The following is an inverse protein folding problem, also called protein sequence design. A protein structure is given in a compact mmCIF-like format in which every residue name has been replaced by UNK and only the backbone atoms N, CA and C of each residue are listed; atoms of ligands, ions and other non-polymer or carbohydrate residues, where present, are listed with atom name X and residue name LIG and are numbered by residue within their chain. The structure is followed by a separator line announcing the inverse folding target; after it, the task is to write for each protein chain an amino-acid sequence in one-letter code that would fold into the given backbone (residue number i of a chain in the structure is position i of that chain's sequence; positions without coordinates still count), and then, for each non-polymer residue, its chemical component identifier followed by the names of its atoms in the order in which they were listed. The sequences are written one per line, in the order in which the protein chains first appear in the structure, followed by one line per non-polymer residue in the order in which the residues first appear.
data_IF_654096213115
#
_entry.id   IF_654096213115
#
_cell.length_a   1.000
_cell.length_b   1.000
_cell.length_c   1.000
_cell.angle_alpha   90.00
_cell.angle_beta   90.00
_cell.angle_gamma   90.00
#
_symmetry.space_group_name_H-M   'P 1'
#
loop_
_entity.id
_entity.type
_entity.pdbx_description
1 polymer ?
#
# COMPACT_ATOMS: atom_id res chain seq x y z
N UNK A 1 12.03 -15.22 -15.17
CA UNK A 1 13.28 -15.83 -14.68
C UNK A 1 13.49 -16.00 -12.95
N UNK A 2 12.31 -16.02 -12.31
CA UNK A 2 12.78 -16.82 -11.05
C UNK A 2 12.75 -17.91 -10.84
N UNK A 3 11.95 -18.61 -11.46
CA UNK A 3 12.64 -20.11 -11.31
C UNK A 3 13.90 -20.56 -11.32
N UNK A 4 15.16 -20.19 -11.77
CA UNK A 4 16.36 -20.40 -11.77
C UNK A 4 17.15 -20.42 -10.20
N UNK A 5 16.19 -19.50 -9.33
CA UNK A 5 17.14 -19.38 -8.12
C UNK A 5 16.66 -20.10 -7.02
N UNK A 6 17.00 -21.23 -6.58
CA UNK A 6 16.32 -21.97 -5.22
C UNK A 6 15.88 -21.45 -4.53
N UNK A 7 15.54 -19.85 -3.99
CA UNK A 7 14.62 -18.48 -3.29
C UNK A 7 13.71 -18.05 -3.46
N UNK A 8 12.98 -18.76 -4.22
CA UNK A 8 11.62 -18.23 -4.11
C UNK A 8 10.96 -18.44 -3.16
N UNK A 9 10.66 -19.34 -2.62
CA UNK A 9 10.44 -19.49 -1.34
C UNK A 9 10.76 -18.66 -0.09
N UNK A 10 12.10 -18.21 -0.22
CA UNK A 10 12.34 -17.14 0.72
C UNK A 10 12.33 -15.86 0.77
N UNK A 11 12.41 -15.74 -0.46
CA UNK A 11 12.09 -14.12 -1.08
C UNK A 11 10.55 -13.86 -0.56
N UNK A 12 9.92 -14.75 -1.01
CA UNK A 12 8.05 -14.33 -0.71
C UNK A 12 7.55 -14.28 0.96
N UNK A 13 8.78 -15.59 1.71
CA UNK A 13 8.68 -15.34 2.93
C UNK A 13 9.35 -14.02 3.79
N UNK A 14 10.36 -13.40 3.44
CA UNK A 14 11.00 -12.25 3.69
C UNK A 14 10.15 -11.37 3.34
N UNK A 15 9.65 -10.91 2.26
CA UNK A 15 8.81 -10.35 1.84
C UNK A 15 7.23 -10.42 2.58
N UNK A 16 6.71 -10.93 2.44
CA UNK A 16 4.81 -11.17 3.44
C UNK A 16 5.79 -10.51 5.21
N UNK A 17 6.87 -11.19 5.46
CA UNK A 17 7.59 -11.26 6.74
C UNK A 17 7.62 -9.58 6.90
N UNK A 18 8.18 -8.80 5.90
CA UNK A 18 8.41 -7.31 6.06
C UNK A 18 7.63 -6.22 5.70
N UNK A 19 6.27 -6.91 5.21
CA UNK A 19 4.93 -6.18 4.99
C UNK A 19 4.56 -6.05 6.50
N UNK A 20 4.31 -7.37 7.09
CA UNK A 20 3.25 -7.78 8.13
C UNK A 20 4.10 -6.40 8.94
N UNK A 21 5.60 -6.90 9.05
CA UNK A 21 6.18 -5.77 10.18
C UNK A 21 6.03 -4.55 10.02
N UNK A 22 6.08 -3.76 8.94
CA UNK A 22 5.94 -2.66 8.73
C UNK A 22 4.42 -2.17 8.95
N UNK A 23 3.51 -2.93 8.78
CA UNK A 23 1.94 -2.66 9.13
C UNK A 23 1.73 -2.95 10.61
N UNK A 24 2.33 -3.32 11.14
CA UNK A 24 2.35 -3.64 12.56
C UNK A 24 2.94 -2.95 13.52
N UNK A 25 3.75 -2.14 12.68
CA UNK A 25 4.35 -0.94 13.08
C UNK A 25 3.67 0.24 13.31
N UNK A 26 3.06 0.27 11.97
CA UNK A 26 2.58 1.64 11.76
C UNK A 26 1.67 1.29 12.58
N UNK A 27 0.29 0.68 12.73
CA UNK A 27 -0.45 0.37 13.68
C UNK A 27 0.22 0.75 15.22
N UNK A 28 1.21 0.31 15.70
CA UNK A 28 1.59 0.35 16.96
C UNK A 28 1.60 2.39 17.26
N UNK A 29 2.39 2.92 16.29
CA UNK A 29 2.98 3.91 16.02
C UNK A 29 1.64 5.03 15.92
N UNK A 30 0.47 3.99 15.14
CA UNK A 30 -0.87 4.87 15.17
C UNK A 30 -1.80 5.36 16.37
N UNK A 31 -1.63 3.73 17.27
CA UNK A 31 -2.28 3.78 18.41
C UNK A 31 -1.91 4.68 19.55
N UNK A 32 -0.65 4.46 19.12
CA UNK A 32 0.54 5.46 20.66
C UNK A 32 0.56 7.02 20.45
N UNK A 33 0.40 7.76 19.22
CA UNK A 33 0.36 9.30 18.79
C UNK A 33 -0.78 9.35 19.10
N UNK A 34 -2.02 8.50 18.94
CA UNK A 34 -3.49 8.83 19.00
C UNK A 34 -4.05 8.47 20.54
N UNK A 35 -3.32 8.12 21.16
CA UNK A 35 -3.80 8.00 22.74
C UNK A 35 -3.02 9.20 23.27
N UNK A 36 -2.21 9.59 22.64
CA UNK A 36 -1.54 11.17 23.28
C UNK A 36 -2.01 11.94 23.05
N UNK A 37 -2.85 12.48 21.92
CA UNK A 37 -3.45 13.34 21.08
C UNK A 37 -4.90 13.47 21.34
N UNK A 38 -4.98 12.45 21.80
CA UNK A 38 -6.67 11.80 22.18
C UNK A 38 -8.03 12.32 21.16
N UNK A 39 -7.76 12.08 19.82
CA UNK A 39 -8.27 12.87 18.57
C UNK A 39 -9.92 13.52 18.86
N UNK A 40 -10.69 11.91 19.74
CA UNK A 40 -11.89 11.76 19.78
C UNK A 40 -12.50 12.44 21.05
N UNK A 41 -11.91 12.65 22.00
CA UNK A 41 -12.34 13.92 23.09
C UNK A 41 -13.24 14.57 23.00
N UNK A 42 -14.00 15.04 23.76
CA UNK A 42 -15.22 16.13 23.44
C UNK A 42 -15.90 16.07 22.16
N UNK A 43 -16.22 15.05 21.37
CA UNK A 43 -16.89 14.72 20.37
C UNK A 43 -18.48 13.63 21.13
N UNK A 44 -18.98 14.76 21.34
CA UNK A 44 -19.99 13.92 22.42
C UNK A 44 -21.00 13.73 21.47
N UNK A 45 -21.12 12.37 20.82
CA UNK A 45 -22.26 11.81 20.23
C UNK A 45 -22.82 10.75 20.37
N UNK A 46 -23.67 10.46 21.41
CA UNK A 46 -24.79 9.69 21.92
C UNK A 46 -25.98 8.87 21.35
N UNK A 47 -25.77 9.70 19.98
CA UNK A 47 -27.05 9.80 18.73
C UNK A 47 -26.37 9.73 17.67
N UNK A 48 -25.49 8.81 16.94
CA UNK A 48 -25.43 8.83 15.74
C UNK A 48 -26.18 7.81 14.80
N UNK A 49 -26.45 7.73 13.20
CA UNK A 49 -27.19 7.18 12.61
C UNK A 49 -26.57 5.89 12.39
N UNK A 50 -27.73 4.90 12.08
CA UNK A 50 -27.69 3.22 11.08
C UNK A 50 -26.35 3.31 10.33
N UNK A 51 -25.27 2.37 10.72
CA UNK A 51 -24.31 1.92 9.19
C UNK A 51 -24.51 0.88 9.26
N UNK A 52 -25.05 0.36 8.15
CA UNK A 52 -24.98 -0.78 7.28
C UNK A 52 -23.56 -1.34 6.93
N UNK A 53 -22.76 -1.90 7.96
CA UNK A 53 -21.38 -2.39 7.30
C UNK A 53 -21.52 -3.35 6.49
N UNK A 54 -20.32 -3.63 5.32
CA UNK A 54 -20.66 -4.62 4.30
C UNK A 54 -19.87 -5.65 5.37
N UNK A 55 -20.34 -7.29 5.46
CA UNK A 55 -19.53 -8.29 6.06
C UNK A 55 -18.03 -8.16 5.32
N UNK A 56 -17.24 -8.29 6.23
CA UNK A 56 -15.54 -8.47 5.37
C UNK A 56 -15.51 -10.19 5.80
N UNK A 57 -14.78 -10.47 4.28
CA UNK A 57 -14.66 -12.03 4.13
C UNK A 57 -13.71 -12.41 5.04
N UNK A 58 -14.15 -13.82 6.12
CA UNK A 58 -13.64 -14.35 6.51
C UNK A 58 -12.39 -15.06 6.68
N UNK A 59 -11.44 -14.69 6.94
CA UNK A 59 -10.05 -15.29 7.24
C UNK A 59 -10.02 -16.28 6.03
N UNK A 60 -10.82 -17.47 6.54
CA UNK A 60 -10.46 -18.70 5.77
C UNK A 60 -11.29 -18.36 4.02
N UNK A 61 -12.17 -17.52 4.00
CA UNK A 61 -12.45 -17.47 2.67
C UNK A 61 -11.77 -16.90 2.02
N UNK A 62 -10.32 -15.95 2.64
CA UNK A 62 -9.27 -15.21 1.89
C UNK A 62 -8.12 -15.81 1.84
N UNK A 63 -8.06 -17.47 2.73
CA UNK A 63 -6.93 -17.84 2.33
C UNK A 63 -7.96 -18.98 0.94
N UNK A 64 -8.59 -19.51 0.73
CA UNK A 64 -9.26 -19.55 -0.05
C UNK A 64 -8.90 -19.31 -1.43
N UNK A 65 -9.79 -17.99 -1.29
CA UNK A 65 -9.90 -17.17 -2.12
C UNK A 65 -8.14 -16.77 -3.22
N UNK A 66 -7.52 -17.34 -2.13
CA UNK A 66 -5.85 -17.26 -2.51
C UNK A 66 -5.71 -17.41 -4.51
N UNK A 67 -6.42 -18.87 -4.39
CA UNK A 67 -6.41 -19.88 -5.41
C UNK A 67 -7.40 -19.49 -6.55
N UNK A 68 -7.07 -18.69 -7.72
CA UNK A 68 -8.28 -18.90 -8.70
C UNK A 68 -9.03 -19.92 -8.95
N UNK A 69 -10.08 -20.49 -9.10
CA UNK A 69 -11.02 -21.51 -9.38
C UNK A 69 -11.00 -20.95 -11.25
N UNK A 70 -10.90 -19.96 -11.68
CA UNK A 70 -10.65 -19.41 -13.12
C UNK A 70 -9.50 -18.43 -13.23
N UNK A 71 -8.21 -18.68 -13.96
CA UNK A 71 -7.76 -17.61 -13.86
C UNK A 71 -7.51 -16.63 -14.59
N UNK A 72 -8.47 -17.13 -15.86
CA UNK A 72 -8.94 -16.00 -16.91
C UNK A 72 -10.25 -14.88 -15.86
N UNK A 73 -10.94 -15.70 -15.40
CA UNK A 73 -11.98 -14.01 -14.40
C UNK A 73 -11.53 -13.51 -13.65
N UNK A 74 -10.05 -13.80 -13.20
CA UNK A 74 -9.28 -13.37 -12.31
C UNK A 74 -8.61 -12.17 -12.85
N UNK A 75 -7.96 -12.44 -14.05
CA UNK A 75 -7.32 -11.55 -14.92
C UNK A 75 -8.57 -10.23 -15.49
N UNK A 76 -9.59 -10.81 -15.91
CA UNK A 76 -10.70 -9.80 -16.46
C UNK A 76 -11.64 -9.29 -14.81
N UNK A 77 -11.52 -9.61 -14.07
CA UNK A 77 -12.20 -9.13 -12.87
C UNK A 77 -10.89 -8.22 -11.80
N UNK A 78 -9.57 -8.34 -12.55
CA UNK A 78 -8.71 -7.73 -11.85
C UNK A 78 -7.94 -8.27 -10.55
N UNK A 79 -8.70 -9.78 -10.06
CA UNK A 79 -7.99 -9.96 -8.57
C UNK A 79 -6.63 -10.15 -8.48
N UNK A 80 -6.32 -9.29 -8.29
CA UNK A 80 -4.24 -9.36 -8.15
C UNK A 80 -3.33 -10.33 -7.36
N UNK A 81 -3.82 -10.95 -6.06
CA UNK A 81 -3.42 -11.97 -5.21
C UNK A 81 -3.93 -13.09 -6.20
N UNK A 82 -4.66 -13.43 -6.90
CA UNK A 82 -5.54 -14.78 -7.68
C UNK A 82 -4.14 -14.88 -8.87
N UNK A 83 -3.94 -13.43 -9.38
CA UNK A 83 -3.29 -13.49 -11.11
C UNK A 83 -1.59 -13.66 -10.55
N UNK A 84 -1.44 -13.35 -9.38
CA UNK A 84 -0.08 -13.60 -8.60
C UNK A 84 0.47 -15.13 -9.30
N UNK A 85 -0.53 -15.88 -7.62
CA UNK A 85 -0.60 -17.36 -8.05
C UNK A 85 -1.16 -17.97 -9.08
N UNK A 86 -1.48 -17.57 -9.92
CA UNK A 86 -1.53 -18.42 -11.16
C UNK A 86 -0.30 -18.35 -12.56
N UNK A 87 0.17 -16.74 -11.88
CA UNK A 87 1.78 -16.56 -12.53
C UNK A 87 2.44 -17.16 -12.26
N UNK A 88 2.96 -17.25 -11.05
CA UNK A 88 4.04 -18.13 -10.23
C UNK A 88 3.76 -19.59 -10.10
N UNK A 89 2.50 -20.03 -9.81
CA UNK A 89 1.92 -21.84 -10.67
C UNK A 89 2.92 -21.70 -12.56
N UNK A 90 2.10 -20.96 -12.84
CA UNK A 90 2.31 -21.00 -14.36
C UNK A 90 3.84 -20.72 -15.29
N UNK A 91 4.45 -19.98 -14.23
CA UNK A 91 5.74 -19.77 -13.93
C UNK A 91 6.45 -21.22 -13.81
N UNK A 92 6.43 -21.96 -12.92
CA UNK A 92 6.94 -22.73 -12.54
C UNK A 92 7.18 -24.51 -13.07
N UNK A 93 5.35 -24.51 -13.95
CA UNK A 93 5.21 -25.03 -15.06
C UNK A 93 6.32 -24.54 -16.41
N UNK A 94 6.00 -23.56 -16.46
CA UNK A 94 7.05 -23.56 -18.08
C UNK A 94 8.28 -23.49 -17.56
N UNK A 95 9.19 -23.65 -16.27
CA UNK A 95 10.09 -24.13 -16.44
C UNK A 95 10.57 -25.65 -16.58
N UNK A 96 9.59 -26.50 -16.03
CA UNK A 96 9.70 -28.01 -16.02
C UNK A 96 9.05 -28.49 -17.37
N UNK A 97 8.67 -27.48 -17.97
CA UNK A 97 7.86 -27.95 -19.39
C UNK A 97 9.40 -28.12 -20.70
N UNK A 98 10.65 -27.98 -20.31
CA UNK A 98 11.81 -27.91 -20.76
C UNK A 98 11.88 -26.52 -22.10
N UNK A 99 11.94 -26.95 -23.34
CA UNK A 99 12.30 -25.69 -24.11
C UNK A 99 11.00 -25.24 -24.74
N UNK A 100 9.59 -26.05 -24.79
CA UNK A 100 8.66 -25.44 -25.27
C UNK A 100 8.18 -24.63 -23.74
N UNK A 101 8.60 -24.43 -22.69
CA UNK A 101 8.02 -23.52 -21.54
C UNK A 101 9.01 -22.82 -21.97
N UNK A 102 10.20 -22.77 -22.48
CA UNK A 102 11.43 -21.59 -22.73
C UNK A 102 10.92 -20.83 -23.47
N UNK A 103 10.16 -21.13 -24.80
CA UNK A 103 9.63 -20.57 -25.96
C UNK A 103 8.83 -19.55 -25.21
N UNK A 104 7.47 -20.21 -24.73
CA UNK A 104 6.66 -19.38 -23.88
C UNK A 104 6.96 -18.07 -22.96
N UNK A 105 8.22 -18.79 -22.30
CA UNK A 105 8.71 -17.58 -21.34
C UNK A 105 9.83 -16.29 -22.23
N UNK A 106 10.09 -16.74 -22.96
CA UNK A 106 10.66 -15.65 -24.00
C UNK A 106 9.66 -14.50 -24.89
N UNK A 107 8.46 -15.31 -24.91
CA UNK A 107 7.31 -14.73 -25.74
C UNK A 107 6.53 -13.51 -24.57
N UNK A 108 6.44 -13.61 -23.62
CA UNK A 108 5.73 -13.55 -22.00
C UNK A 108 7.19 -12.07 -22.00
N UNK A 109 8.28 -12.36 -22.28
CA UNK A 109 9.38 -11.51 -21.69
C UNK A 109 9.06 -9.91 -22.68
N UNK A 110 8.89 -10.85 -23.88
CA UNK A 110 8.63 -9.50 -25.07
C UNK A 110 7.22 -8.66 -24.79
N UNK A 111 6.06 -9.54 -24.78
CA UNK A 111 4.93 -8.65 -23.90
C UNK A 111 5.30 -7.56 -23.03
N UNK A 112 6.02 -7.98 -21.80
CA UNK A 112 6.14 -6.97 -20.64
C UNK A 112 6.83 -6.14 -21.16
N UNK A 113 8.28 -6.50 -22.09
CA UNK A 113 8.68 -5.00 -22.80
C UNK A 113 7.77 -4.15 -23.63
N UNK A 114 6.52 -4.46 -24.37
CA UNK A 114 5.70 -3.88 -25.00
C UNK A 114 4.80 -3.22 -23.83
N UNK A 115 4.29 -3.70 -23.07
CA UNK A 115 3.66 -3.43 -21.89
C UNK A 115 4.71 -2.17 -20.92
N UNK A 116 5.73 -2.11 -20.59
CA UNK A 116 6.86 -1.27 -20.46
C UNK A 116 6.84 0.14 -21.11
N UNK A 117 6.89 -0.03 -22.56
CA UNK A 117 6.18 1.02 -22.90
C UNK A 117 5.36 1.31 -23.30
N UNK A 118 4.28 0.95 -23.10
CA UNK A 118 2.85 1.94 -22.90
C UNK A 118 2.76 2.50 -21.81
N UNK A 119 3.58 1.94 -20.36
CA UNK A 119 3.73 2.44 -19.51
C UNK A 119 4.58 4.06 -19.67
N UNK A 120 5.66 3.50 -19.92
CA UNK A 120 6.40 4.87 -20.03
C UNK A 120 5.52 6.34 -21.21
N UNK A 121 4.57 5.71 -22.15
CA UNK A 121 3.47 6.24 -22.45
C UNK A 121 2.52 7.27 -21.67
N UNK A 122 2.37 6.50 -21.15
CA UNK A 122 0.94 7.08 -20.01
C UNK A 122 1.48 7.88 -18.75
N UNK A 123 2.86 7.73 -18.25
CA UNK A 123 3.43 8.69 -18.03
C UNK A 123 3.94 9.87 -18.21
N UNK A 124 3.97 9.97 -19.62
CA UNK A 124 4.04 11.53 -20.65
C UNK A 124 2.59 12.57 -20.08
N UNK A 125 1.33 11.80 -20.35
CA UNK A 125 -0.27 11.71 -20.18
C UNK A 125 -0.29 12.00 -18.75
N UNK A 126 0.11 11.62 -17.69
CA UNK A 126 -0.09 11.22 -16.26
C UNK A 126 0.12 13.00 -15.23
N UNK A 127 1.05 14.04 -15.78
CA UNK A 127 0.64 15.17 -15.08
C UNK A 127 -0.75 15.64 -15.09
N UNK A 128 -1.15 15.43 -16.50
CA UNK A 128 -2.49 16.25 -16.83
C UNK A 128 -3.46 15.05 -16.23
N UNK A 129 -3.71 13.65 -16.22
CA UNK A 129 -4.76 13.19 -15.15
C UNK A 129 -4.74 13.44 -13.78
N UNK A 130 -3.28 13.46 -13.30
CA UNK A 130 -3.37 14.62 -11.84
C UNK A 130 -4.00 15.55 -11.83
N UNK A 131 -3.99 16.69 -12.47
CA UNK A 131 -3.91 18.19 -12.70
C UNK A 131 -5.76 17.80 -12.41
N UNK A 132 -6.28 16.97 -13.89
CA UNK A 132 -7.99 17.39 -13.65
C UNK A 132 -8.55 16.29 -12.26
N UNK A 133 -8.05 15.33 -11.77
CA UNK A 133 -7.92 14.41 -10.65
C UNK A 133 -8.30 15.93 -9.46
N UNK A 134 -7.19 16.30 -8.92
CA UNK A 134 -7.06 17.28 -8.30
C UNK A 134 -8.20 18.28 -8.71
N UNK A 135 -8.33 18.95 -9.36
CA UNK A 135 -10.08 19.99 -9.78
C UNK A 135 -10.95 19.36 -9.46
N UNK A 136 -11.34 18.25 -9.54
CA UNK A 136 -12.51 17.42 -9.52
C UNK A 136 -12.38 17.31 -7.92
N UNK A 137 -11.28 17.00 -6.64
CA UNK A 137 -11.11 17.31 -5.55
C UNK A 137 -11.58 18.15 -4.94
N UNK A 138 -11.43 19.40 -4.90
CA UNK A 138 -11.10 20.73 -5.13
C UNK A 138 -12.76 21.15 -4.83
N UNK A 139 -13.34 20.39 -6.29
CA UNK A 139 -14.90 21.00 -6.78
C UNK A 139 -15.78 20.48 -5.99
N UNK A 140 -15.77 18.85 -4.76
CA UNK A 140 -16.44 18.13 -4.47
C UNK A 140 -16.12 18.16 -2.79
N UNK A 141 -14.81 18.87 -2.16
CA UNK A 141 -15.10 18.93 -1.26
C UNK A 141 -15.77 20.39 -0.70
N UNK A 142 -16.52 20.20 0.08
CA UNK A 142 -17.44 21.34 1.07
C UNK A 142 -16.81 21.93 1.87
N UNK A 143 -16.46 23.22 2.64
CA UNK A 143 -15.93 23.84 3.66
C UNK A 143 -15.92 23.02 5.33
N UNK A 144 -17.57 22.44 5.13
CA UNK A 144 -18.23 22.49 6.50
C UNK A 144 -18.26 20.85 7.22
N UNK A 145 -16.96 20.09 6.46
CA UNK A 145 -17.12 18.89 7.34
C UNK A 145 -15.75 18.51 8.70
N UNK A 146 -14.99 20.46 8.12
CA UNK A 146 -13.52 20.09 9.28
C UNK A 146 -13.66 20.33 10.50
N UNK A 147 -14.41 21.52 11.14
CA UNK A 147 -13.85 21.61 12.39
C UNK A 147 -14.36 20.47 13.49
N UNK A 148 -15.00 19.65 13.35
CA UNK A 148 -15.41 18.47 14.34
C UNK A 148 -14.28 17.43 14.04
N UNK A 149 -13.84 17.43 13.13
CA UNK A 149 -13.08 16.14 12.51
C UNK A 149 -11.51 16.39 12.44
N UNK A 150 -11.24 17.88 12.62
CA UNK A 150 -9.82 18.61 12.78
C UNK A 150 -8.95 17.96 13.15
N UNK A 151 -9.33 17.47 14.08
CA UNK A 151 -8.12 16.14 15.26
C UNK A 151 -7.83 14.92 14.65
N UNK A 152 -8.89 14.33 14.26
CA UNK A 152 -8.71 13.19 13.45
C UNK A 152 -7.96 13.20 12.29
N UNK A 153 -8.29 14.44 11.46
CA UNK A 153 -7.79 14.38 10.09
C UNK A 153 -5.91 14.95 10.56
N UNK A 154 -5.75 15.62 11.42
CA UNK A 154 -4.28 15.49 11.17
C UNK A 154 -3.29 15.06 12.23
N UNK A 155 -4.13 13.86 13.05
CA UNK A 155 -3.64 12.88 13.66
C UNK A 155 -3.10 11.77 12.75
N UNK A 156 -4.48 12.14 12.03
CA UNK A 156 -4.34 10.49 10.86
C UNK A 156 -2.75 11.50 9.90
N UNK A 157 -2.90 12.56 9.69
CA UNK A 157 -1.71 12.89 8.68
C UNK A 157 -0.01 12.75 9.59
N UNK A 158 -0.80 13.17 10.60
CA UNK A 158 0.81 13.35 11.34
C UNK A 158 1.35 11.82 11.49
N UNK A 159 0.43 10.56 12.00
CA UNK A 159 1.07 9.50 12.42
C UNK A 159 2.12 9.26 10.67
N UNK A 160 1.08 9.40 9.51
CA UNK A 160 1.56 9.69 8.21
C UNK A 160 2.70 9.63 8.16
N UNK A 161 3.19 11.06 8.14
CA UNK A 161 3.88 11.40 8.12
C UNK A 161 4.77 10.77 8.93
N UNK A 162 4.78 10.50 9.92
CA UNK A 162 6.25 9.81 10.55
C UNK A 162 6.12 8.64 10.54
N UNK A 163 5.66 7.96 9.86
CA UNK A 163 5.67 6.47 9.57
C UNK A 163 6.71 6.75 8.24
N UNK A 164 6.01 7.46 7.07
CA UNK A 164 7.00 7.94 5.86
C UNK A 164 8.10 8.80 6.33
N UNK A 165 8.40 9.51 7.16
CA UNK A 165 9.67 10.20 7.26
C UNK A 165 10.38 9.66 8.29
N UNK A 166 10.31 9.10 9.16
CA UNK A 166 10.83 8.53 9.97
C UNK A 166 11.22 6.65 9.98
N UNK A 167 10.18 5.82 10.19
CA UNK A 167 10.24 4.73 9.80
C UNK A 167 11.06 3.80 8.25
N UNK A 168 9.89 4.45 7.24
CA UNK A 168 10.66 4.20 6.05
C UNK A 168 11.94 4.95 6.10
N UNK A 169 12.43 6.28 6.24
CA UNK A 169 13.63 6.57 6.08
C UNK A 169 14.94 5.91 7.02
N UNK A 170 14.71 5.24 7.97
CA UNK A 170 15.33 4.38 9.30
C UNK A 170 15.37 3.01 8.16
N UNK A 171 14.45 2.54 7.66
CA UNK A 171 14.50 1.44 6.45
C UNK A 171 15.46 1.42 5.66
N UNK A 172 15.37 2.87 5.26
CA UNK A 172 15.97 2.65 3.93
C UNK A 172 17.51 3.11 3.79
N UNK A 173 17.63 3.61 5.01
CA UNK A 173 19.01 3.75 5.59
C UNK A 173 19.67 2.73 6.08
N UNK A 174 18.75 1.63 6.44
CA UNK A 174 19.97 0.89 7.35
C UNK A 174 20.03 -0.22 6.59
N UNK A 175 18.57 -0.83 5.66
CA UNK A 175 18.59 -2.04 5.38
C UNK A 175 18.80 -1.92 3.89
N UNK A 176 18.02 -0.76 2.78
CA UNK A 176 18.78 -0.43 1.64
C UNK A 176 19.71 0.14 1.56
N UNK A 177 20.61 1.06 2.78
CA UNK A 177 21.97 1.30 2.59
C UNK A 177 22.45 2.66 1.89
N UNK A 178 21.20 3.33 1.43
CA UNK A 178 20.95 4.59 -0.20
C UNK A 178 20.40 5.73 1.16
N UNK A 179 20.64 7.07 0.42
CA UNK A 179 20.08 8.43 1.30
C UNK A 179 18.76 8.30 1.00
N UNK A 180 17.95 8.65 1.48
CA UNK A 180 16.23 8.73 2.04
C UNK A 180 15.88 9.78 1.29
N UNK A 181 16.12 10.78 1.15
CA UNK A 181 15.62 11.77 0.59
C UNK A 181 15.89 11.90 -1.06
N UNK A 182 16.95 11.34 -1.20
CA UNK A 182 17.52 10.98 -2.78
C UNK A 182 16.13 9.72 -3.10
N UNK A 183 16.20 8.73 -2.60
CA UNK A 183 15.20 8.02 -2.44
C UNK A 183 13.62 8.41 -2.89
N UNK A 184 13.10 9.06 -2.18
CA UNK A 184 11.52 9.80 -2.17
C UNK A 184 11.43 10.94 -3.47
N UNK A 185 12.69 11.41 -3.52
CA UNK A 185 13.02 12.20 -5.06
C UNK A 185 12.82 11.50 -6.00
N UNK A 186 13.20 10.44 -6.24
CA UNK A 186 13.18 9.35 -7.59
C UNK A 186 11.36 8.98 -7.52
N UNK A 187 11.10 8.77 -6.67
CA UNK A 187 9.22 8.58 -6.02
C UNK A 187 8.22 9.14 -6.43
N UNK A 188 8.94 10.09 -6.50
CA UNK A 188 7.86 11.24 -6.49
C UNK A 188 6.80 11.48 -7.86
N UNK A 189 7.00 10.77 -9.31
CA UNK A 189 6.36 10.69 -10.12
C UNK A 189 5.28 9.61 -9.67
N UNK A 190 5.50 8.35 -8.95
CA UNK A 190 5.16 7.55 -8.17
C UNK A 190 4.24 7.79 -6.78
N UNK A 191 4.50 8.66 -6.09
CA UNK A 191 3.74 9.72 -4.98
C UNK A 191 2.45 10.25 -5.34
N UNK A 192 2.77 11.24 -6.52
CA UNK A 192 2.08 12.13 -7.40
C UNK A 192 0.95 11.39 -7.67
N UNK A 193 1.08 10.20 -8.88
CA UNK A 193 -0.13 9.60 -9.48
C UNK A 193 -0.75 8.61 -8.02
N UNK A 194 -0.11 8.13 -7.27
CA UNK A 194 -0.84 7.42 -5.92
C UNK A 194 -1.70 8.25 -5.47
N UNK A 195 -1.26 9.60 -4.89
CA UNK A 195 -2.23 10.47 -4.32
C UNK A 195 -3.31 11.06 -5.12
N UNK A 196 -3.14 11.13 -6.34
CA UNK A 196 -4.19 11.55 -7.21
C UNK A 196 -5.21 10.47 -7.65
N UNK A 197 -4.86 9.42 -7.72
CA UNK A 197 -5.54 8.38 -8.04
C UNK A 197 -6.18 7.68 -6.72
N UNK A 198 -5.35 7.07 -5.84
CA UNK A 198 -5.41 7.06 -4.49
C UNK A 198 -5.96 5.44 -4.73
N UNK A 199 -4.94 4.73 -5.60
CA UNK A 199 -5.31 3.53 -6.10
C UNK A 199 -3.52 2.90 -5.89
N UNK A 200 -3.57 1.78 -4.96
CA UNK A 200 -2.56 1.21 -4.89
C UNK A 200 -1.85 0.54 -6.45
N UNK A 201 -3.09 -0.14 -6.69
CA UNK A 201 -3.52 -1.12 -7.97
C UNK A 201 -3.32 -0.19 -9.21
N UNK A 202 -3.42 0.63 -9.32
CA UNK A 202 -3.58 1.64 -10.45
C UNK A 202 -2.31 2.13 -10.66
N UNK A 203 -1.61 2.30 -9.56
CA UNK A 203 0.17 2.86 -9.17
C UNK A 203 1.22 1.54 -10.11
N UNK A 204 0.94 0.73 -9.69
CA UNK A 204 1.80 -0.62 -10.37
C UNK A 204 3.03 -0.40 -10.95
N UNK A 205 2.11 -0.19 -12.43
CA UNK A 205 3.45 0.05 -13.64
C UNK A 205 3.99 0.94 -14.08
N UNK A 206 3.55 2.43 -13.44
CA UNK A 206 4.44 3.65 -12.84
C UNK A 206 5.78 3.22 -11.52
N UNK A 207 4.90 2.32 -10.41
CA UNK A 207 5.95 1.36 -9.37
C UNK A 207 6.98 1.25 -9.95
N UNK A 208 6.65 -0.25 -10.79
CA UNK A 208 7.28 -1.23 -11.53
C UNK A 208 8.64 -0.71 -12.32
N UNK A 209 8.23 0.39 -13.47
CA UNK A 209 9.12 1.17 -13.91
C UNK A 209 10.06 2.10 -12.90
N UNK A 210 9.24 2.34 -11.85
CA UNK A 210 10.49 3.44 -11.09
C UNK A 210 11.27 2.82 -10.28
N UNK A 211 10.79 1.44 -9.42
CA UNK A 211 11.39 1.05 -9.11
C UNK A 211 12.71 -0.04 -9.88
N UNK A 212 12.77 -0.20 -11.21
CA UNK A 212 13.59 -1.20 -11.63
C UNK A 212 14.62 0.25 -12.07
N UNK A 213 13.95 1.34 -13.00
CA UNK A 213 14.83 2.22 -14.31
C UNK A 213 15.22 3.11 -13.09
N UNK A 214 15.01 3.36 -11.96
CA UNK A 214 15.45 4.89 -10.87
C UNK A 214 15.66 4.60 -9.86
N UNK A 215 15.23 3.31 -8.88
CA UNK A 215 15.91 2.95 -7.84
C UNK A 215 16.92 1.24 -7.90
N UNK A 216 16.95 0.80 -9.38
CA UNK A 216 17.73 -0.01 -9.75
C UNK A 216 17.38 -1.70 -8.88
N UNK A 217 16.42 -1.51 -8.54
CA UNK A 217 15.72 -2.60 -8.16
C UNK A 217 15.47 -4.00 -9.19
N UNK A 218 16.01 -5.33 -9.56
CA UNK A 218 16.40 -5.90 -10.30
C UNK A 218 14.72 -6.10 -11.07
N UNK A 219 14.50 -6.64 -12.09
CA UNK A 219 13.40 -6.81 -12.55
C UNK A 219 12.63 -8.53 -11.89
N UNK A 220 13.47 -9.23 -11.73
CA UNK A 220 13.48 -10.72 -10.55
C UNK A 220 12.90 -10.26 -9.18
N UNK A 221 12.77 -9.25 -9.11
CA UNK A 221 12.40 -8.87 -7.39
C UNK A 221 10.70 -8.27 -7.46
N UNK A 222 11.58 -7.02 -8.42
CA UNK A 222 10.47 -6.31 -8.37
C UNK A 222 8.82 -6.43 -9.21
N UNK A 223 9.12 -7.28 -10.32
CA UNK A 223 7.60 -8.13 -10.59
C UNK A 223 6.98 -8.78 -9.68
N UNK A 224 7.56 -9.21 -9.15
CA UNK A 224 7.02 -10.25 -7.93
C UNK A 224 6.68 -9.42 -6.35
N UNK A 225 7.39 -8.49 -5.80
CA UNK A 225 7.28 -7.95 -4.52
C UNK A 225 6.64 -6.73 -5.00
N UNK A 226 6.51 -5.70 -5.86
CA UNK A 226 5.24 -4.87 -6.09
C UNK A 226 3.92 -5.06 -5.66
N UNK A 227 3.73 -6.35 -7.04
CA UNK A 227 2.63 -6.75 -7.30
C UNK A 227 2.07 -7.24 -6.09
N UNK A 228 2.43 -7.84 -5.48
CA UNK A 228 2.03 -8.00 -3.70
C UNK A 228 1.89 -7.42 -2.81
N UNK A 229 2.84 -6.39 -2.90
CA UNK A 229 2.81 -4.88 -2.06
C UNK A 229 1.48 -4.11 -2.37
N UNK A 230 0.97 -4.20 -3.68
CA UNK A 230 -0.55 -3.57 -3.86
C UNK A 230 -1.67 -3.65 -3.51
N UNK A 231 -1.59 -4.84 -2.79
CA UNK A 231 -2.85 -6.22 -2.62
C UNK A 231 -2.22 -6.90 -0.60
N UNK A 232 -1.08 -6.34 -0.28
CA UNK A 232 -0.90 -7.35 1.28
C UNK A 232 -0.35 -5.66 2.22
N UNK A 233 0.58 -5.04 1.58
CA UNK A 233 1.01 -4.01 1.82
C UNK A 233 -0.02 -2.70 2.42
N UNK A 234 -0.70 -2.74 3.49
CA UNK A 234 -1.93 -1.23 3.64
C UNK A 234 -1.23 -0.81 4.72
N UNK A 235 0.09 -0.25 5.28
CA UNK A 235 0.80 0.23 6.31
C UNK A 235 0.27 1.83 6.69
N UNK A 236 -0.47 2.80 5.47
CA UNK A 236 -1.45 3.68 5.66
C UNK A 236 -2.80 3.31 5.88
N UNK A 237 -3.53 2.80 5.37
CA UNK A 237 -5.14 2.01 5.67
C UNK A 237 -5.07 1.87 7.43
N UNK A 238 -3.79 1.16 8.07
CA UNK A 238 -3.67 0.47 8.82
C UNK A 238 -3.27 1.84 9.70
N UNK A 239 -2.60 2.45 9.70
CA UNK A 239 -2.66 3.79 10.41
C UNK A 239 -3.90 4.44 10.71
N UNK A 240 -4.57 4.40 9.39
CA UNK A 240 -6.17 5.14 9.12
C UNK A 240 -7.12 4.20 10.72
N UNK A 241 -6.86 2.98 10.60
CA UNK A 241 -7.47 2.07 11.28
C UNK A 241 -7.52 1.97 12.43
N UNK A 242 -6.05 2.61 13.12
CA UNK A 242 -5.42 2.48 14.48
C UNK A 242 -6.17 4.08 14.98
N UNK A 243 -5.64 5.20 14.09
CA UNK A 243 -5.91 6.59 14.95
C UNK A 243 -7.91 6.11 14.88
N UNK A 244 -8.27 5.82 13.57
CA UNK A 244 -10.12 5.67 13.55
C UNK A 244 -10.32 5.01 15.17
N UNK A 245 -9.94 3.69 15.17
CA UNK A 245 -10.39 3.10 16.51
C UNK A 245 -10.10 3.64 17.91
N UNK A 246 -8.83 4.65 18.07
CA UNK A 246 -8.76 5.35 18.70
C UNK A 246 -9.87 6.67 18.88
N UNK A 247 -10.18 7.07 17.89
CA UNK A 247 -11.21 8.42 17.48
C UNK A 247 -12.50 7.84 18.22
N UNK A 248 -12.75 6.68 17.57
CA UNK A 248 -14.46 6.37 17.55
C UNK A 248 -14.37 5.80 19.20
N UNK A 249 -13.41 5.16 20.10
CA UNK A 249 -13.73 4.78 21.48
C UNK A 249 -13.72 5.83 22.07
N UNK A 250 -12.90 7.32 21.73
CA UNK A 250 -13.20 8.14 22.61
C UNK A 250 -14.98 8.98 22.25
N UNK A 251 -14.91 9.23 21.04
CA UNK A 251 -15.82 9.73 21.04
C UNK A 251 -17.21 8.99 21.91
N UNK A 252 -17.80 7.82 21.54
CA UNK A 252 -18.45 7.07 22.12
C UNK A 252 -17.89 6.97 23.86
N UNK A 253 -16.78 7.15 24.45
CA UNK A 253 -16.75 6.55 25.83
C UNK A 253 -16.42 5.58 26.18
N UNK A 254 -16.42 4.55 24.92
CA UNK A 254 -15.96 3.10 25.56
C UNK A 254 -14.32 2.82 25.46
N UNK A 255 -14.08 2.23 27.00
CA UNK A 255 -12.52 2.12 26.96
C UNK A 255 -12.36 0.93 26.43
N UNK A 256 -11.33 0.20 25.55
CA UNK A 256 -11.14 -1.10 24.66
C UNK A 256 -9.99 -1.80 25.56
N UNK A 257 -9.71 -0.62 26.34
CA UNK A 257 -8.36 -1.41 27.16
C UNK A 257 -6.99 -2.25 26.43
N UNK A 258 -5.82 -2.64 27.14
CA UNK A 258 -4.66 -2.84 26.58
C UNK A 258 -5.35 -4.30 25.53
N UNK A 259 -5.92 -4.49 25.85
CA UNK A 259 -6.50 -6.18 25.13
C UNK A 259 -7.20 -6.14 23.77
N UNK A 260 -7.82 -4.79 23.81
CA UNK A 260 -8.44 -4.50 22.80
C UNK A 260 -7.89 -3.62 21.42
N UNK A 261 -6.30 -2.86 22.02
CA UNK A 261 -5.70 -2.38 20.97
C UNK A 261 -4.71 -3.96 20.62
N UNK A 262 -4.75 -4.73 21.34
CA UNK A 262 -3.53 -6.16 20.77
C UNK A 262 -4.24 -6.49 19.79
N UNK A 263 -5.43 -6.62 19.84
CA UNK A 263 -6.57 -7.13 18.89
C UNK A 263 -6.73 -6.38 17.55
N UNK A 264 -7.02 -5.36 17.83
CA UNK A 264 -6.62 -4.31 16.87
C UNK A 264 -5.67 -4.36 16.03
N UNK A 265 -4.28 -4.38 16.44
CA UNK A 265 -3.26 -4.74 16.22
C UNK A 265 -2.96 -6.29 14.96
N UNK A 266 -2.97 -7.21 15.61
CA UNK A 266 -3.73 -8.63 15.14
C UNK A 266 -4.99 -8.23 13.86
N UNK A 267 -5.91 -7.88 13.91
CA UNK A 267 -7.28 -7.62 13.08
C UNK A 267 -7.02 -6.68 12.34
N UNK A 268 -6.16 -5.82 12.20
CA UNK A 268 -6.07 -4.57 10.91
C UNK A 268 -4.71 -5.28 10.74
N UNK A 269 -3.60 -5.80 10.99
CA UNK A 269 -2.40 -6.57 10.31
C UNK A 269 -3.21 -8.05 9.39
N UNK A 270 -4.07 -8.61 10.00
CA UNK A 270 -4.61 -9.79 9.40
C UNK A 270 -5.45 -9.46 7.97
N UNK A 271 -6.30 -8.29 8.28
CA UNK A 271 -7.28 -7.79 7.15
C UNK A 271 -6.22 -6.88 6.14
N UNK A 272 -5.59 -6.54 6.20
CA UNK A 272 -4.37 -5.90 5.29
C UNK A 272 -4.01 -7.01 4.35
N UNK A 273 -4.42 -8.08 4.27
CA UNK A 273 -4.13 -9.11 3.77
C UNK A 273 -4.96 -9.83 2.94
N UNK A 274 -4.72 -9.31 1.44
CA UNK A 274 -6.07 -9.56 0.11
C UNK A 274 -6.90 -8.92 -0.06
N UNK A 275 -7.01 -7.79 0.81
CA UNK A 275 -7.97 -6.19 0.27
C UNK A 275 -7.18 -5.62 -0.82
N UNK A 276 -7.90 -5.53 -1.78
CA UNK A 276 -7.81 -4.82 -2.83
C UNK A 276 -7.18 -3.49 -3.48
N UNK A 277 -6.19 -3.15 -3.73
CA UNK A 277 -5.66 -1.83 -3.68
C UNK A 277 -6.77 -0.74 -4.59
N UNK A 278 -7.66 -0.83 -4.28
CA UNK A 278 -9.09 0.11 -5.04
C UNK A 278 -9.52 1.17 -3.85
N UNK A 279 -9.60 2.45 -4.57
CA UNK A 279 -10.45 3.23 -3.56
C UNK A 279 -11.08 3.07 -2.11
N UNK A 280 -11.56 3.41 -1.21
CA UNK A 280 -12.11 3.08 -0.43
C UNK A 280 -12.14 1.88 0.24
N UNK A 281 -11.62 1.28 0.04
CA UNK A 281 -11.69 -0.73 0.72
C UNK A 281 -11.23 -0.45 2.36
N UNK A 282 -10.45 0.33 2.61
CA UNK A 282 -9.83 0.66 3.95
C UNK A 282 -11.10 1.22 5.22
N UNK A 283 -12.24 1.68 4.63
CA UNK A 283 -13.35 1.64 5.71
C UNK A 283 -13.98 0.39 5.67
N UNK A 284 -14.10 -0.45 4.64
CA UNK A 284 -15.29 -1.60 4.78
C UNK A 284 -14.10 -2.56 5.41
N UNK A 285 -12.35 -2.42 5.43
CA UNK A 285 -11.93 -3.14 6.78
C UNK A 285 -11.96 -2.71 7.96
N UNK A 286 -12.36 -1.28 8.05
CA UNK A 286 -12.45 -0.72 9.25
C UNK A 286 -13.73 -1.56 9.84
N UNK A 287 -14.76 -2.08 9.62
CA UNK A 287 -15.90 -2.09 10.13
C UNK A 287 -15.42 -3.72 10.92
N UNK A 288 -14.92 -4.58 10.22
CA UNK A 288 -14.37 -5.47 10.65
C UNK A 288 -13.45 -5.14 12.09
N UNK A 289 -12.23 -4.26 11.93
CA UNK A 289 -11.54 -3.98 13.27
C UNK A 289 -12.39 -3.82 14.13
N UNK A 290 -13.13 -2.59 14.23
CA UNK A 290 -14.28 -1.99 15.13
C UNK A 290 -15.18 -3.24 15.49
N UNK A 291 -15.60 -3.68 15.19
CA UNK A 291 -16.70 -5.07 15.36
C UNK A 291 -16.12 -5.92 16.60
N UNK A 292 -14.55 -6.50 15.86
CA UNK A 292 -13.81 -7.24 16.74
C UNK A 292 -13.51 -6.77 18.12
N UNK A 293 -13.52 -5.40 18.61
CA UNK A 293 -13.23 -4.89 19.58
C UNK A 293 -14.54 -4.09 20.16
N UNK A 294 -15.46 -4.23 19.84
CA UNK A 294 -16.82 -3.97 20.22
C UNK A 294 -17.16 -2.59 19.99
N UNK A 295 -16.65 -1.93 19.52
CA UNK A 295 -17.04 -0.64 18.93
C UNK A 295 -18.27 -0.59 17.73
N UNK A 296 -18.71 0.54 17.94
CA UNK A 296 -19.80 0.56 17.45
C UNK A 296 -19.41 0.66 15.50
N UNK A 297 -19.66 0.24 14.75
CA UNK A 297 -19.41 0.73 13.19
C UNK A 297 -20.15 1.90 12.33
N UNK A 298 -20.86 2.52 13.21
CA UNK A 298 -21.73 3.40 13.06
C UNK A 298 -20.89 5.06 12.71
N UNK A 299 -19.99 4.57 13.78
CA UNK A 299 -18.36 5.47 14.26
C UNK A 299 -17.75 6.24 12.94
N UNK A 300 -18.07 5.09 11.46
CA UNK A 300 -17.19 4.98 10.41
C UNK A 300 -18.19 6.29 9.41
N UNK A 301 -19.67 6.84 10.17
CA UNK A 301 -19.95 7.44 9.15
C UNK A 301 -19.28 9.16 9.60
N UNK A 302 -19.04 8.94 10.67
CA UNK A 302 -18.19 10.26 11.34
C UNK A 302 -16.98 10.64 10.40
N UNK A 303 -16.29 9.86 10.04
CA UNK A 303 -14.89 10.13 9.15
C UNK A 303 -14.69 9.89 8.06
N UNK A 304 -16.20 9.36 7.35
CA UNK A 304 -16.14 9.28 5.74
C UNK A 304 -16.00 10.50 5.31
N UNK A 305 -16.66 11.91 5.64
CA UNK A 305 -16.19 13.35 5.14
C UNK A 305 -14.74 13.96 5.07
N UNK A 306 -14.08 13.36 5.79
CA UNK A 306 -12.61 13.44 5.43
C UNK A 306 -11.61 12.30 4.70
N UNK A 307 -12.16 11.10 4.76
CA UNK A 307 -11.60 10.05 4.51
C UNK A 307 -11.37 10.24 2.81
N UNK A 308 -11.73 10.97 1.68
CA UNK A 308 -11.13 11.05 0.57
C UNK A 308 -9.63 11.78 0.41
N UNK A 309 -9.11 12.89 1.40
CA UNK A 309 -8.22 13.31 1.65
C UNK A 309 -7.06 12.89 2.06
N UNK A 310 -7.79 11.60 3.23
CA UNK A 310 -6.72 10.94 3.66
C UNK A 310 -6.44 9.75 2.86
N UNK A 311 -7.29 9.20 2.06
CA UNK A 311 -7.46 7.59 0.89
C UNK A 311 -6.15 8.05 0.36
N UNK A 312 -6.11 9.23 -0.17
CA UNK A 312 -4.98 9.72 -1.41
C UNK A 312 -3.42 10.20 -0.55
N UNK A 313 -3.52 10.15 0.63
CA UNK A 313 -1.89 10.23 1.78
C UNK A 313 -1.72 8.75 2.08
N UNK A 314 -2.44 8.05 2.41
CA UNK A 314 -2.94 6.94 3.02
C UNK A 314 -2.42 6.23 1.30
N UNK A 315 -2.44 6.17 0.11
CA UNK A 315 -1.84 5.58 -0.65
C UNK A 315 -0.52 6.00 -0.71
N UNK A 316 -0.16 7.24 -0.87
CA UNK A 316 1.14 7.98 -0.62
C UNK A 316 2.37 6.79 -0.04
N UNK A 317 1.95 6.95 0.95
CA UNK A 317 2.55 5.50 2.40
C UNK A 317 2.39 4.12 1.86
N UNK A 318 1.11 3.75 0.79
CA UNK A 318 1.22 2.57 0.76
C UNK A 318 2.68 2.25 -0.53
N UNK A 319 2.38 3.29 -1.17
CA UNK A 319 3.60 2.63 -2.79
C UNK A 319 4.63 3.09 -2.02
N UNK A 320 4.67 3.87 -1.31
CA UNK A 320 6.64 3.90 -0.92
C UNK A 320 6.97 2.79 -0.36
N UNK A 321 6.33 2.27 0.69
CA UNK A 321 6.20 0.99 1.47
C UNK A 321 6.75 0.16 0.54
N UNK A 322 6.00 -0.46 -0.78
CA UNK A 322 6.28 -1.53 -1.93
C UNK A 322 7.16 -1.21 -2.42
N UNK A 323 7.73 -0.24 -2.61
CA UNK A 323 9.21 0.62 -3.32
C UNK A 323 10.27 0.08 -2.26
N UNK A 324 9.83 0.89 -1.20
CA UNK A 324 11.03 0.22 0.26
C UNK A 324 11.45 -0.95 0.74
N UNK A 325 10.13 -2.17 0.55
CA UNK A 325 10.28 -3.04 0.68
C UNK A 325 11.25 -4.17 -0.62
N UNK A 326 10.25 -3.28 -1.50
CA UNK A 326 11.46 -4.05 -3.12
C UNK A 326 12.70 -4.11 -3.20
N UNK A 327 12.86 -2.70 -2.27
CA UNK A 327 14.70 -2.00 -2.23
C UNK A 327 15.30 -3.09 -1.22
N UNK A 328 14.70 -3.07 0.03
CA UNK A 328 15.57 -4.14 0.86
C UNK A 328 15.17 -5.59 0.71
N UNK A 329 14.51 -6.28 -0.22
CA UNK A 329 14.60 -7.65 -0.49
C UNK A 329 15.77 -7.85 -1.68
N UNK A 330 15.40 -6.92 -2.56
CA UNK A 330 16.77 -6.55 -3.67
C UNK A 330 18.18 -6.42 -2.91
N UNK A 331 18.36 -5.36 -2.14
CA UNK A 331 19.30 -5.35 -1.43
C UNK A 331 19.91 -6.75 -0.75
N UNK A 332 19.12 -7.77 0.33
CA UNK A 332 19.52 -8.63 0.75
C UNK A 332 19.72 -10.08 -0.02
N UNK A 333 19.78 -9.98 -1.41
CA UNK A 333 19.43 -10.95 -2.39
C UNK A 333 20.32 -10.66 -3.39
N UNK A 334 21.40 -9.55 -3.18
CA UNK A 334 22.41 -9.34 -3.95
C UNK A 334 21.76 -8.18 -5.36
N UNK A 335 20.42 -8.13 -5.77
CA UNK A 335 19.93 -7.73 -6.84
C UNK A 335 19.64 -6.36 -7.06
N UNK A 336 20.12 -5.48 -5.99
CA UNK A 336 20.15 -3.66 -6.21
C UNK A 336 21.48 -3.23 -6.99
N UNK A 337 21.08 -2.65 -7.77
CA UNK A 337 22.47 -1.87 -8.93
C UNK A 337 22.06 -0.12 -8.53
N UNK A 338 23.33 -0.38 -6.92
CA UNK A 338 23.82 1.06 -7.25
C UNK A 338 24.18 1.91 -8.17
N UNK A 339 24.67 1.32 -8.93
CA UNK A 339 25.24 1.92 -10.35
C UNK A 339 23.81 2.57 -11.12
N UNK A 340 22.24 2.42 -11.06
CA UNK A 340 21.62 2.94 -11.57
C UNK A 340 21.55 3.71 -10.35
N UNK A 341 20.94 3.67 -8.99
CA UNK A 341 21.07 4.54 -8.44
C UNK A 341 22.02 5.58 -8.11
N UNK A 342 22.81 5.66 -8.63
CA UNK A 342 24.23 6.64 -8.82
C UNK A 342 23.91 7.24 -9.98
N UNK A 343 23.35 6.84 -11.22
CA UNK A 343 23.36 7.48 -12.94
C UNK A 343 22.58 8.92 -12.27
N UNK A 344 21.42 8.34 -12.01
CA UNK A 344 19.91 9.56 -11.73
C UNK A 344 20.38 10.46 -10.60
N UNK A 345 21.13 10.37 -9.87
CA UNK A 345 21.57 11.32 -8.81
C UNK A 345 22.26 12.46 -9.60
N UNK A 346 23.80 12.15 -10.48
CA UNK A 346 24.18 12.89 -11.97
C UNK A 346 22.96 13.86 -12.15
N UNK A 347 22.08 13.07 -13.27
CA UNK A 347 21.46 13.82 -14.07
C UNK A 347 20.36 14.63 -13.17
N UNK A 348 19.83 14.54 -12.24
CA UNK A 348 19.12 15.76 -11.30
C UNK A 348 20.28 16.52 -10.76
N UNK A 349 20.92 16.52 -10.68
CA UNK A 349 22.34 17.66 -10.42
C UNK A 349 22.52 18.61 -11.35
N UNK A 350 22.47 17.96 -12.62
CA UNK A 350 22.37 18.88 -14.08
C UNK A 350 21.15 19.50 -14.05
N UNK A 351 20.24 18.59 -13.97
CA UNK A 351 18.94 19.51 -14.25
C UNK A 351 18.94 20.84 -13.51
N UNK A 352 19.33 20.51 -12.05
CA UNK A 352 18.96 21.65 -11.10
C UNK A 352 20.03 22.87 -10.96
N UNK A 353 21.28 22.90 -11.57
CA UNK A 353 22.35 23.71 -11.93
C UNK A 353 22.40 24.51 -13.26
N UNK A 354 21.33 24.05 -13.69
CA UNK A 354 20.67 24.64 -15.18
C UNK A 354 19.42 25.68 -14.60
#
# INVERSE_FOLDING_TARGET
NLAGHNNMGVIGLKTVGLYLLTTALAIVLALSVANVLNPGLGVNLAEATTFAAKESPALTQVIINIFPSNPVKALADGNMLQIIVFAILLGIAMTRAGEQGQQIRASMARWNEVIMQLVLMLMQVAPIGVFCLMITLFAKLGYSAINDLITYFFCVLLVLALHFLVTFSVLIRFLVGVNPLTFYKRLLPVMAFGFSTSSSGATLPVTLETVEKRLGVSKSISSFVVPLGATINMDGTAIMQGVATVFIAQAYNIDIGMGGYLMVILTATMASIGTAGVPGVGLITLALVLSQVGLPVEGIALIIGVDRLLDMSRTVVNVVGDATIASIVARSEGEFDDSVFAQETRSMSASNAA
#
